data_IF_291637246481
#
_entry.id   IF_291637246481
#
_cell.length_a   1.000
_cell.length_b   1.000
_cell.length_c   1.000
_cell.angle_alpha   90.00
_cell.angle_beta   90.00
_cell.angle_gamma   90.00
#
_symmetry.space_group_name_H-M   'P 1'
#
loop_
_entity.id
_entity.type
_entity.pdbx_description
1 polymer ?
#
# COMPACT_ATOMS: atom_id res chain seq x y z
N UNK A 1 40.05 14.04 32.37
CA UNK A 1 38.66 13.84 32.85
C UNK A 1 37.70 13.53 32.05
N UNK A 2 37.71 12.50 31.42
CA UNK A 2 36.43 11.88 30.71
C UNK A 2 35.36 12.23 31.05
N UNK A 3 34.11 12.11 30.45
CA UNK A 3 33.01 12.83 30.78
C UNK A 3 32.15 11.20 30.76
N UNK A 4 31.53 11.13 31.54
CA UNK A 4 30.42 9.85 31.83
C UNK A 4 29.56 9.98 30.82
N UNK A 5 29.33 9.17 29.83
CA UNK A 5 28.32 8.69 28.58
C UNK A 5 26.89 8.33 29.53
N UNK A 6 26.13 8.75 30.26
CA UNK A 6 24.89 8.38 30.94
C UNK A 6 24.50 7.39 29.26
N UNK A 7 24.50 5.94 29.77
CA UNK A 7 23.34 5.36 29.06
C UNK A 7 22.12 5.86 28.75
N UNK A 8 21.69 5.85 28.46
CA UNK A 8 20.07 5.50 27.82
C UNK A 8 19.52 4.75 28.59
N UNK A 9 18.66 4.84 30.17
CA UNK A 9 18.45 3.14 30.51
C UNK A 9 17.07 3.30 29.76
N UNK A 10 17.55 2.48 28.55
CA UNK A 10 16.14 2.08 27.83
C UNK A 10 14.86 1.59 28.75
N UNK A 11 13.87 1.99 28.02
CA UNK A 11 12.47 1.59 28.67
C UNK A 11 12.63 0.15 28.98
N UNK A 12 11.98 -0.11 30.32
CA UNK A 12 11.99 -1.85 30.93
C UNK A 12 11.58 -2.98 29.41
N UNK A 13 12.07 -4.18 29.41
CA UNK A 13 12.12 -4.70 28.02
C UNK A 13 10.38 -4.71 27.88
N UNK A 14 9.65 -5.17 29.41
CA UNK A 14 8.12 -5.32 29.37
C UNK A 14 7.27 -3.97 28.37
N UNK A 15 7.43 -2.99 28.80
CA UNK A 15 7.82 -1.78 27.69
C UNK A 15 7.74 -2.02 25.98
N UNK A 16 8.85 -2.28 25.55
CA UNK A 16 9.32 -2.24 24.27
C UNK A 16 8.24 -3.83 23.89
N UNK A 17 8.14 -4.88 24.40
CA UNK A 17 6.93 -5.82 24.17
C UNK A 17 5.61 -5.35 23.76
N UNK A 18 5.02 -4.48 24.78
CA UNK A 18 3.68 -3.59 24.47
C UNK A 18 3.67 -2.72 23.20
N UNK A 19 4.96 -1.84 23.21
CA UNK A 19 4.78 -1.06 21.95
C UNK A 19 4.97 -2.17 20.67
N UNK A 20 5.71 -2.75 20.76
CA UNK A 20 5.83 -4.09 19.47
C UNK A 20 4.16 -4.70 18.87
N UNK A 21 3.61 -5.01 20.21
CA UNK A 21 2.45 -5.57 20.29
C UNK A 21 1.36 -4.45 19.71
N UNK A 22 1.36 -3.10 20.28
CA UNK A 22 0.37 -2.38 19.26
C UNK A 22 0.62 -1.90 18.00
N UNK A 23 2.28 -1.79 17.66
CA UNK A 23 2.84 -1.72 16.02
C UNK A 23 2.46 -2.97 14.98
N UNK A 24 2.35 -4.06 15.64
CA UNK A 24 2.17 -5.18 15.20
C UNK A 24 0.15 -5.05 14.58
N UNK A 25 -0.27 -4.66 15.73
CA UNK A 25 -1.88 -4.44 15.45
C UNK A 25 -2.03 -3.57 14.90
N UNK A 26 -1.72 -2.64 14.90
CA UNK A 26 -2.07 -1.60 13.75
C UNK A 26 -1.73 -1.15 12.53
N UNK A 27 -0.39 -2.05 12.30
CA UNK A 27 0.30 -2.30 10.49
C UNK A 27 -0.83 -3.80 9.92
N UNK A 28 -0.99 -4.80 11.12
CA UNK A 28 -1.73 -5.27 10.18
C UNK A 28 -3.24 -4.73 9.61
N UNK A 29 -3.59 -3.90 11.27
CA UNK A 29 -4.98 -3.47 10.60
C UNK A 29 -5.03 -2.57 9.22
N UNK A 30 -3.84 -1.91 9.22
CA UNK A 30 -3.50 -0.60 8.12
C UNK A 30 -3.12 -1.25 6.94
N UNK A 31 -2.61 -2.49 6.66
CA UNK A 31 -2.60 -3.41 5.74
C UNK A 31 -3.38 -4.42 5.30
N UNK A 32 -4.49 -4.45 6.02
CA UNK A 32 -5.81 -5.33 6.15
C UNK A 32 -6.79 -4.10 5.35
N UNK A 33 -6.93 -2.85 5.65
CA UNK A 33 -7.59 -2.00 5.21
C UNK A 33 -6.94 -1.82 3.62
N UNK A 34 -5.87 -1.40 4.30
CA UNK A 34 -4.68 -1.35 2.00
C UNK A 34 -5.66 -2.10 1.14
N UNK A 35 -4.98 -3.25 1.56
CA UNK A 35 -5.63 -4.83 1.12
C UNK A 35 -6.97 -5.32 0.70
N UNK A 36 -7.99 -4.56 1.47
CA UNK A 36 -9.12 -4.78 1.32
C UNK A 36 -10.07 -4.62 -0.28
N UNK A 37 -8.87 -2.99 -0.57
CA UNK A 37 -9.18 -2.41 -1.56
C UNK A 37 -9.63 -2.31 -3.00
N UNK A 38 -8.25 -3.72 -2.81
CA UNK A 38 -7.68 -3.90 -4.50
C UNK A 38 -8.30 -5.13 -5.01
N UNK A 39 -7.98 -5.22 -6.54
CA UNK A 39 -8.52 -6.13 -6.86
C UNK A 39 -7.31 -6.92 -8.23
N UNK A 40 -7.12 -7.83 -7.29
CA UNK A 40 -5.66 -9.09 -7.98
C UNK A 40 -6.57 -9.47 -9.33
N UNK A 41 -5.68 -9.04 -10.19
CA UNK A 41 -5.96 -9.14 -11.50
C UNK A 41 -5.48 -11.16 -11.72
N UNK A 42 -6.15 -11.70 -12.03
CA UNK A 42 -6.35 -13.65 -11.87
C UNK A 42 -5.02 -13.65 -12.89
N UNK A 43 -3.96 -14.00 -12.91
CA UNK A 43 -3.13 -14.83 -14.05
C UNK A 43 -3.37 -15.87 -14.70
N UNK A 44 -3.97 -15.47 -16.17
CA UNK A 44 -4.42 -16.82 -16.77
C UNK A 44 -3.10 -17.30 -17.58
N UNK A 45 -2.76 -18.61 -17.24
CA UNK A 45 -1.52 -19.54 -17.94
C UNK A 45 -2.03 -19.71 -19.05
N UNK A 46 -1.11 -19.49 -20.01
CA UNK A 46 -1.43 -19.96 -21.55
C UNK A 46 -2.04 -21.02 -21.92
N UNK A 47 -2.40 -21.31 -22.91
CA UNK A 47 -2.68 -22.34 -23.40
C UNK A 47 -1.24 -23.56 -23.83
N UNK A 48 -1.29 -24.78 -23.49
CA UNK A 48 0.02 -25.49 -23.77
C UNK A 48 0.06 -25.80 -25.37
N UNK A 49 -0.44 -25.36 -26.34
CA UNK A 49 -0.53 -25.23 -27.74
C UNK A 49 0.06 -23.89 -28.23
N UNK A 50 -0.47 -22.67 -27.26
CA UNK A 50 0.64 -21.58 -27.33
C UNK A 50 2.13 -21.32 -27.02
N UNK A 51 2.24 -22.22 -25.46
CA UNK A 51 3.35 -22.73 -24.93
C UNK A 51 4.85 -22.83 -25.92
N UNK A 52 4.02 -24.15 -27.08
CA UNK A 52 4.67 -24.67 -28.08
C UNK A 52 4.77 -24.20 -29.26
N UNK A 53 4.14 -23.25 -29.68
CA UNK A 53 3.92 -22.12 -30.57
C UNK A 53 5.25 -21.08 -30.60
N UNK A 54 5.09 -20.47 -29.23
CA UNK A 54 6.21 -19.45 -28.49
C UNK A 54 7.36 -19.80 -28.53
N UNK A 55 7.39 -20.92 -27.96
CA UNK A 55 8.99 -21.65 -28.42
C UNK A 55 9.61 -22.15 -29.52
N UNK A 56 8.49 -22.83 -30.59
CA UNK A 56 9.11 -22.69 -32.13
C UNK A 56 9.60 -21.48 -32.36
N UNK A 57 8.85 -20.15 -32.15
CA UNK A 57 8.74 -19.07 -32.94
C UNK A 57 9.76 -17.85 -32.31
N UNK A 58 10.34 -18.61 -31.04
CA UNK A 58 11.17 -17.81 -30.06
C UNK A 58 11.05 -16.73 -29.78
N UNK A 59 9.56 -16.58 -29.44
CA UNK A 59 8.99 -15.25 -29.34
C UNK A 59 9.21 -14.86 -27.93
N UNK A 60 9.59 -13.99 -27.51
CA UNK A 60 10.47 -13.45 -26.63
C UNK A 60 9.03 -13.05 -25.31
N UNK A 61 9.49 -13.06 -24.16
CA UNK A 61 8.68 -12.89 -23.02
C UNK A 61 8.60 -11.30 -22.86
N UNK A 62 7.28 -10.89 -23.59
CA UNK A 62 6.68 -9.72 -23.54
C UNK A 62 6.01 -9.46 -22.43
N UNK A 63 6.46 -9.11 -21.25
CA UNK A 63 5.50 -8.47 -20.10
C UNK A 63 5.96 -7.12 -20.34
N UNK A 64 4.10 -6.79 -20.97
CA UNK A 64 3.49 -5.86 -20.99
C UNK A 64 3.39 -4.92 -19.36
N UNK A 65 3.95 -4.26 -18.90
CA UNK A 65 3.36 -3.91 -18.22
C UNK A 65 2.73 -2.77 -18.21
N UNK A 66 1.42 -2.26 -18.44
CA UNK A 66 1.36 -0.95 -18.70
C UNK A 66 1.80 -0.36 -17.99
N UNK A 67 2.09 0.78 -18.13
CA UNK A 67 2.41 2.27 -17.27
C UNK A 67 1.32 2.45 -16.04
N UNK A 68 -0.27 2.01 -16.68
CA UNK A 68 -1.50 1.71 -15.70
C UNK A 68 -1.29 0.62 -14.87
N UNK A 69 -1.20 -0.35 -15.21
CA UNK A 69 -0.90 -1.56 -14.12
C UNK A 69 -0.45 -1.46 -13.24
N UNK A 70 -0.60 -0.52 -12.33
CA UNK A 70 -1.04 -0.72 -11.12
C UNK A 70 -2.37 -1.50 -10.65
N UNK A 71 -1.62 -1.97 -8.99
CA UNK A 71 -3.12 -2.70 -9.22
C UNK A 71 -5.07 -2.26 -8.86
N UNK A 72 -5.27 -2.41 -9.61
CA UNK A 72 -6.66 -1.86 -9.96
C UNK A 72 -7.71 -2.19 -8.52
N UNK A 73 -8.46 -0.65 -8.58
CA UNK A 73 -8.76 -0.44 -6.82
C UNK A 73 -9.91 -0.99 -7.53
N UNK A 74 -11.21 -1.69 -6.58
CA UNK A 74 -12.53 -1.31 -6.71
C UNK A 74 -13.26 -0.70 -6.95
N UNK A 75 -14.32 -0.26 -7.45
CA UNK A 75 -15.33 0.31 -7.97
C UNK A 75 -15.61 1.12 -6.97
N UNK A 76 -16.20 0.06 -5.42
CA UNK A 76 -16.77 0.96 -4.55
C UNK A 76 -15.52 1.69 -3.37
N UNK A 77 -14.42 1.27 -4.06
CA UNK A 77 -12.63 2.24 -3.47
C UNK A 77 -12.25 3.22 -4.18
N UNK A 78 -12.72 3.22 -5.37
CA UNK A 78 -12.84 4.29 -6.18
C UNK A 78 -13.41 5.51 -5.95
N UNK A 79 -15.08 5.39 -5.87
CA UNK A 79 -15.73 6.13 -5.06
C UNK A 79 -15.57 6.67 -3.86
N UNK A 80 -15.25 5.97 -2.81
CA UNK A 80 -14.74 6.14 -1.32
C UNK A 80 -14.09 7.33 -1.30
N UNK A 81 -12.34 6.88 -2.33
CA UNK A 81 -11.72 7.96 -2.34
C UNK A 81 -11.92 9.02 -3.15
N UNK A 82 -12.74 9.30 -4.18
CA UNK A 82 -13.20 10.16 -5.02
C UNK A 82 -13.83 11.48 -3.90
N UNK A 83 -14.91 10.92 -3.06
CA UNK A 83 -15.73 11.56 -1.96
C UNK A 83 -14.85 12.22 -1.02
N UNK A 84 -14.13 11.21 -0.66
CA UNK A 84 -12.91 11.35 0.74
C UNK A 84 -12.33 13.22 -0.27
N UNK A 85 -11.45 12.59 -1.34
CA UNK A 85 -10.62 13.86 -1.93
C UNK A 85 -11.75 15.31 -2.25
N UNK A 86 -13.16 15.52 -2.41
CA UNK A 86 -13.98 16.12 -2.75
C UNK A 86 -14.27 16.95 -1.30
N UNK A 87 -13.89 16.41 -0.43
CA UNK A 87 -14.34 16.93 1.27
C UNK A 87 -13.25 17.46 1.28
N UNK A 88 -12.26 16.75 1.27
CA UNK A 88 -10.55 17.88 1.44
C UNK A 88 -10.37 19.00 0.95
N UNK A 89 -11.18 19.31 -0.35
CA UNK A 89 -11.46 20.22 -1.30
C UNK A 89 -12.09 21.09 -0.40
N UNK A 90 -13.35 20.77 -0.46
CA UNK A 90 -14.30 21.88 0.18
C UNK A 90 -13.72 22.26 1.47
N UNK A 91 -13.52 21.42 2.57
CA UNK A 91 -12.78 21.52 3.75
C UNK A 91 -11.39 23.07 3.75
N UNK A 92 -10.64 22.93 2.57
CA UNK A 92 -9.54 23.52 2.51
C UNK A 92 -9.73 24.79 1.71
N UNK A 93 -11.59 25.40 1.01
CA UNK A 93 -11.65 26.47 0.74
C UNK A 93 -12.39 26.95 1.80
N UNK A 94 -12.72 26.59 2.53
CA UNK A 94 -13.76 26.65 4.20
C UNK A 94 -12.95 27.34 4.52
N UNK A 95 -11.79 26.83 4.97
CA UNK A 95 -10.52 27.14 6.15
C UNK A 95 -10.24 28.87 5.43
N UNK A 96 -9.83 28.63 4.17
CA UNK A 96 -8.77 30.11 3.10
C UNK A 96 -10.36 31.23 3.05
N UNK A 97 -11.83 30.34 3.32
CA UNK A 97 -12.52 32.22 3.32
C UNK A 97 -12.59 32.24 4.85
N UNK A 98 -12.27 31.60 5.59
CA UNK A 98 -12.29 31.94 7.17
C UNK A 98 -10.85 33.11 7.46
N UNK A 99 -9.99 32.45 6.74
CA UNK A 99 -8.40 33.22 6.83
C UNK A 99 -9.02 34.61 5.98
N UNK A 100 -9.47 34.97 5.61
CA UNK A 100 -9.72 35.95 4.44
C UNK A 100 -10.89 37.08 5.18
#
# INVERSE_FOLDING_TARGET
>A
MAPNMAQPQGAPMTHKFLIGTIAVLLGGYLTYKAGSDFQFIKYEPHSPEEVERRQREKIPLKMTVLDTTSLDLTPEAKERIWKKQQKMIQEKQEMEKREK
#
